data_IF_491454288892
#
_entry.id   IF_491454288892
#
_cell.length_a   1.000
_cell.length_b   1.000
_cell.length_c   1.000
_cell.angle_alpha   90.00
_cell.angle_beta   90.00
_cell.angle_gamma   90.00
#
_symmetry.space_group_name_H-M   'P 1'
#
loop_
_entity.id
_entity.type
_entity.pdbx_description
1 polymer ?
#
# COMPACT_ATOMS: atom_id res chain seq x y z
N UNK A 1 8.43 -0.87 -2.05
CA UNK A 1 8.08 -1.69 -1.92
C UNK A 1 6.25 -1.87 -2.92
N UNK A 2 6.08 -3.56 -3.50
CA UNK A 2 4.81 -3.25 -4.40
C UNK A 2 3.73 -3.90 -4.02
N UNK A 3 2.73 -3.36 -3.87
CA UNK A 3 1.17 -3.99 -3.74
C UNK A 3 1.08 -5.45 -3.93
N UNK A 4 -0.86 -5.64 -4.17
CA UNK A 4 -0.64 -6.99 -4.82
C UNK A 4 -1.37 -8.09 -3.43
N UNK A 5 -1.40 -7.12 -2.43
CA UNK A 5 -2.63 -7.89 -1.70
C UNK A 5 -2.32 -9.11 -0.64
N UNK A 6 -1.00 -9.03 -0.57
CA UNK A 6 -0.26 -10.23 -0.01
C UNK A 6 -0.36 -11.77 -0.93
N UNK A 7 -0.40 -11.23 -2.08
CA UNK A 7 -0.96 -12.94 -3.03
C UNK A 7 0.48 -12.34 -4.41
N UNK A 8 0.64 -11.35 -4.78
CA UNK A 8 1.17 -11.20 -6.15
C UNK A 8 1.83 -9.74 -5.87
N UNK A 9 2.88 -9.58 -6.52
CA UNK A 9 4.03 -8.49 -6.61
C UNK A 9 5.04 -8.74 -7.36
N UNK A 10 6.04 -7.35 -7.43
CA UNK A 10 7.72 -7.96 -7.39
C UNK A 10 8.14 -6.82 -8.43
N UNK A 11 9.29 -6.72 -8.55
CA UNK A 11 9.93 -5.61 -8.88
C UNK A 11 9.87 -5.44 -10.45
N UNK A 12 9.56 -6.49 -11.33
CA UNK A 12 9.28 -6.21 -12.99
C UNK A 12 7.89 -5.30 -12.86
N UNK A 13 7.34 -4.39 -12.92
CA UNK A 13 6.09 -3.88 -12.99
C UNK A 13 6.24 -2.66 -13.46
N UNK A 14 6.07 -2.39 -14.83
CA UNK A 14 6.22 -1.83 -15.75
C UNK A 14 5.54 -0.54 -15.62
N UNK A 15 4.01 -0.05 -14.89
CA UNK A 15 4.05 1.05 -14.23
C UNK A 15 4.28 1.44 -13.33
N UNK A 16 5.54 0.93 -12.23
CA UNK A 16 6.57 0.79 -11.04
C UNK A 16 7.68 1.55 -11.38
N UNK A 17 8.11 1.40 -13.08
CA UNK A 17 9.77 1.47 -13.28
C UNK A 17 9.82 3.18 -13.35
N UNK A 18 10.69 3.73 -12.64
CA UNK A 18 10.62 5.27 -12.38
C UNK A 18 12.15 6.16 -13.18
N UNK A 19 12.08 5.17 -14.24
CA UNK A 19 13.10 5.45 -15.21
C UNK A 19 12.97 7.06 -15.89
N UNK A 20 11.53 7.37 -16.24
CA UNK A 20 11.75 8.92 -16.52
C UNK A 20 11.66 9.83 -15.67
N UNK A 21 11.74 9.28 -14.39
CA UNK A 21 11.47 10.20 -13.34
C UNK A 21 12.66 10.65 -12.76
N UNK A 22 13.38 9.65 -12.35
CA UNK A 22 14.64 9.69 -12.11
C UNK A 22 15.97 9.70 -13.22
N UNK A 23 15.88 9.67 -14.27
CA UNK A 23 16.15 10.46 -15.53
C UNK A 23 15.98 12.14 -15.87
N UNK A 24 15.23 12.40 -15.52
CA UNK A 24 14.68 13.71 -15.29
C UNK A 24 15.40 14.50 -14.41
N UNK A 25 15.19 13.83 -12.94
CA UNK A 25 15.46 14.55 -11.68
C UNK A 25 16.87 14.41 -11.52
N UNK A 26 17.65 13.21 -11.31
CA UNK A 26 19.11 12.70 -11.42
C UNK A 26 19.38 13.26 -9.62
N UNK A 27 18.37 13.37 -8.71
CA UNK A 27 18.31 13.66 -7.30
C UNK A 27 18.15 12.98 -6.20
N UNK A 28 17.69 11.47 -6.92
CA UNK A 28 17.48 10.33 -5.54
C UNK A 28 17.88 8.87 -6.36
N UNK A 29 18.11 7.69 -5.76
CA UNK A 29 17.84 6.74 -5.84
C UNK A 29 16.34 5.48 -5.17
N UNK A 30 15.66 4.84 -7.09
CA UNK A 30 14.65 4.39 -6.29
C UNK A 30 15.08 2.63 -6.46
N UNK A 31 14.54 2.06 -4.94
CA UNK A 31 15.50 0.63 -4.47
C UNK A 31 14.08 -0.02 -4.82
N UNK A 32 13.89 -0.99 -5.71
CA UNK A 32 12.58 -2.13 -5.67
C UNK A 32 13.07 -3.67 -5.04
N UNK A 33 12.49 -4.03 -4.61
CA UNK A 33 12.75 -5.59 -3.92
C UNK A 33 11.85 -6.33 -4.45
N UNK A 34 12.12 -7.54 -4.02
CA UNK A 34 11.00 -8.80 -4.52
C UNK A 34 10.93 -9.25 -2.95
N UNK A 35 10.24 -9.62 -2.23
CA UNK A 35 9.33 -10.15 -0.73
C UNK A 35 8.42 -11.22 -1.16
N UNK A 36 8.81 -12.49 -0.43
CA UNK A 36 7.84 -14.04 -0.84
C UNK A 36 6.48 -13.32 -0.21
N UNK A 37 5.59 -13.92 -1.52
CA UNK A 37 3.90 -13.36 -1.39
C UNK A 37 3.54 -15.18 -1.58
N UNK A 38 2.07 -14.94 -1.03
CA UNK A 38 1.14 -16.01 -0.90
C UNK A 38 1.20 -17.02 0.32
N UNK A 39 1.46 -18.12 0.02
CA UNK A 39 1.78 -19.46 0.88
C UNK A 39 3.42 -19.23 1.00
N UNK A 40 4.12 -18.85 0.47
CA UNK A 40 5.85 -18.65 0.67
C UNK A 40 5.97 -17.38 1.45
N UNK A 41 4.92 -16.54 1.58
CA UNK A 41 5.39 -15.37 2.61
C UNK A 41 4.64 -15.14 3.67
N UNK A 42 3.23 -15.73 3.54
CA UNK A 42 2.56 -16.01 4.62
C UNK A 42 1.73 -17.38 4.94
N UNK A 43 2.49 -18.44 5.07
CA UNK A 43 1.65 -19.41 5.30
C UNK A 43 1.07 -20.20 6.18
N UNK A 44 1.26 -19.56 7.58
CA UNK A 44 1.03 -19.79 8.89
C UNK A 44 0.82 -21.28 9.15
N UNK A 45 2.06 -21.66 8.95
CA UNK A 45 2.27 -22.85 8.71
C UNK A 45 2.73 -23.35 10.78
N UNK A 46 1.95 -24.35 10.85
CA UNK A 46 2.23 -25.06 12.48
C UNK A 46 3.57 -25.26 13.15
N UNK A 47 4.34 -25.50 12.05
CA UNK A 47 5.92 -25.98 12.26
C UNK A 47 6.97 -24.69 11.86
N UNK A 48 6.21 -23.76 11.78
CA UNK A 48 7.48 -22.50 11.50
C UNK A 48 7.34 -21.68 12.95
N UNK A 49 8.62 -21.47 13.43
CA UNK A 49 8.84 -20.64 14.39
C UNK A 49 8.63 -19.41 14.21
N UNK A 50 9.13 -18.84 13.37
CA UNK A 50 8.88 -17.31 12.59
C UNK A 50 7.24 -17.21 11.65
N UNK A 51 6.49 -16.38 11.74
CA UNK A 51 5.31 -15.61 10.68
C UNK A 51 5.73 -14.80 9.73
N UNK A 52 5.12 -14.03 9.25
CA UNK A 52 5.16 -13.12 8.73
C UNK A 52 6.60 -13.27 7.56
N UNK A 53 7.10 -13.89 6.98
CA UNK A 53 8.74 -14.33 5.95
C UNK A 53 8.43 -13.02 5.50
N UNK A 54 7.47 -13.00 4.17
CA UNK A 54 7.35 -11.44 4.00
C UNK A 54 8.14 -10.21 4.13
N UNK A 55 7.63 -9.87 5.70
CA UNK A 55 7.58 -8.53 6.18
C UNK A 55 9.42 -8.67 6.74
N UNK A 56 9.71 -10.02 6.81
CA UNK A 56 10.88 -10.43 7.29
C UNK A 56 11.64 -10.06 6.32
N UNK A 57 11.61 -10.23 5.20
CA UNK A 57 12.29 -10.15 3.42
C UNK A 57 12.17 -9.01 3.60
N UNK A 58 11.59 -8.22 3.63
CA UNK A 58 11.62 -6.35 3.24
C UNK A 58 12.20 -6.13 4.69
N UNK A 59 12.38 -6.47 5.91
CA UNK A 59 13.48 -6.04 6.88
C UNK A 59 14.87 -6.58 5.92
N UNK A 60 15.19 -7.75 5.85
CA UNK A 60 16.68 -8.38 5.36
C UNK A 60 16.48 -6.90 4.40
N UNK A 61 16.27 -6.67 2.85
CA UNK A 61 16.72 -6.15 2.09
C UNK A 61 16.73 -4.51 2.49
N UNK A 62 15.30 -4.06 3.36
CA UNK A 62 16.02 -2.69 3.64
C UNK A 62 17.35 -2.38 4.60
N UNK A 63 17.91 -3.42 4.95
CA UNK A 63 19.29 -3.59 6.02
C UNK A 63 20.38 -3.60 4.89
N UNK A 64 19.88 -4.59 3.99
CA UNK A 64 20.99 -4.32 3.09
C UNK A 64 21.03 -2.83 2.17
N UNK A 65 20.08 -2.44 1.88
CA UNK A 65 20.04 -1.29 1.17
C UNK A 65 20.73 -0.16 2.25
N UNK A 66 20.51 -0.22 3.40
CA UNK A 66 21.37 0.92 4.20
C UNK A 66 22.00 0.56 4.57
N UNK A 67 23.04 -0.60 4.27
CA UNK A 67 24.72 -1.30 4.39
C UNK A 67 25.11 -0.41 3.08
N UNK A 68 24.29 -0.71 2.15
CA UNK A 68 25.14 -0.35 0.76
C UNK A 68 24.86 0.50 -0.02
N UNK A 69 23.82 1.06 0.22
CA UNK A 69 23.45 2.28 -0.40
C UNK A 69 24.12 3.50 -0.77
N UNK A 70 25.32 3.32 -0.02
CA UNK A 70 26.68 4.53 -0.37
C UNK A 70 27.06 4.34 -1.70
N UNK A 71 27.50 2.92 -1.43
CA UNK A 71 28.19 2.45 -3.08
C UNK A 71 27.57 2.81 -4.36
N UNK A 72 26.15 2.98 -4.15
CA UNK A 72 25.69 3.41 -5.56
C UNK A 72 25.48 4.81 -5.29
N UNK A 73 25.92 5.62 -4.65
CA UNK A 73 25.74 7.26 -4.41
C UNK A 73 24.51 7.49 -3.94
N UNK A 74 24.19 7.02 -3.08
CA UNK A 74 22.90 7.45 -2.09
C UNK A 74 23.60 7.63 -0.62
N UNK A 75 22.64 8.13 0.03
CA UNK A 75 22.63 8.25 1.62
C UNK A 75 22.05 7.29 2.70
N UNK A 76 22.52 6.10 3.26
CA UNK A 76 22.06 5.32 4.64
C UNK A 76 20.97 6.51 5.15
N UNK A 77 21.57 7.48 5.46
CA UNK A 77 20.52 8.53 6.48
C UNK A 77 19.41 8.64 5.64
N UNK A 78 19.20 8.81 4.53
CA UNK A 78 18.10 9.56 3.81
C UNK A 78 16.97 8.89 2.94
N UNK A 79 16.78 6.94 3.78
CA UNK A 79 16.10 6.56 3.64
C UNK A 79 14.78 6.51 3.37
N UNK A 80 13.78 6.66 2.60
CA UNK A 80 12.60 6.82 2.77
C UNK A 80 11.67 4.62 2.14
N UNK A 81 10.98 4.86 3.29
CA UNK A 81 10.19 3.59 2.97
C UNK A 81 8.77 3.52 2.40
N UNK A 82 8.89 3.71 1.16
CA UNK A 82 7.60 3.85 0.29
C UNK A 82 7.17 2.48 -0.11
N UNK A 83 5.69 2.41 0.22
CA UNK A 83 4.85 0.99 -0.53
C UNK A 83 3.31 1.62 -0.58
N UNK A 84 3.12 0.55 -2.07
CA UNK A 84 1.68 1.04 -2.34
C UNK A 84 0.86 -0.36 -1.57
N UNK A 85 -0.56 -0.25 -1.18
CA UNK A 85 -1.36 -1.08 -1.13
C UNK A 85 -1.05 -2.27 -0.10
N UNK A 86 -1.08 -3.55 -0.10
CA UNK A 86 -0.34 -4.35 1.08
C UNK A 86 1.61 -3.82 1.05
N UNK A 87 2.08 -3.24 -0.07
CA UNK A 87 3.45 -2.86 0.05
C UNK A 87 2.98 -1.56 0.83
N UNK A 88 2.18 -0.72 1.04
CA UNK A 88 2.04 0.34 1.78
C UNK A 88 1.88 -0.54 3.16
N UNK A 89 0.51 -1.10 3.70
CA UNK A 89 0.74 -1.73 4.69
C UNK A 89 1.90 -2.33 5.30
N UNK A 90 2.93 -2.89 4.53
CA UNK A 90 4.11 -3.53 4.90
C UNK A 90 5.31 -2.03 5.32
N UNK A 91 5.23 -1.18 5.11
CA UNK A 91 5.90 0.10 5.53
C UNK A 91 5.63 0.80 6.82
N UNK A 92 4.00 0.61 6.91
CA UNK A 92 3.25 1.00 7.93
C UNK A 92 3.68 0.35 9.24
N UNK A 93 3.84 -1.20 9.01
CA UNK A 93 3.94 -2.42 10.11
C UNK A 93 5.29 -1.92 10.64
N UNK A 94 6.57 -1.94 9.44
CA UNK A 94 7.89 -1.36 9.88
C UNK A 94 7.99 -0.58 10.78
N UNK A 95 6.96 0.71 10.69
CA UNK A 95 6.97 1.80 11.49
C UNK A 95 6.62 1.34 12.87
N UNK A 96 5.53 0.17 13.52
CA UNK A 96 5.12 -0.34 14.94
C UNK A 96 6.44 -1.30 14.88
N UNK A 97 7.12 -2.36 14.38
CA UNK A 97 7.42 -3.15 14.14
C UNK A 97 9.14 -2.61 15.35
N UNK A 98 9.53 -2.08 13.91
CA UNK A 98 10.88 -1.02 14.44
C UNK A 98 11.34 -0.12 14.87
N UNK A 99 9.84 0.65 15.60
CA UNK A 99 10.10 1.92 16.09
C UNK A 99 11.51 2.20 16.96
N UNK A 100 12.06 1.48 17.66
CA UNK A 100 13.30 1.43 18.20
C UNK A 100 14.63 1.42 17.46
N UNK A 101 14.63 0.72 15.75
CA UNK A 101 15.88 1.02 14.40
C UNK A 101 14.87 0.97 13.56
N UNK A 102 14.43 2.29 13.58
CA UNK A 102 13.77 2.19 12.20
C UNK A 102 14.51 2.20 10.60
N UNK A 103 15.76 2.58 10.92
CA UNK A 103 16.57 2.52 9.71
C UNK A 103 15.90 2.93 8.49
N UNK A 104 15.40 4.08 8.58
CA UNK A 104 14.89 5.05 7.62
C UNK A 104 14.57 6.49 7.98
N UNK A 105 14.33 7.45 7.65
CA UNK A 105 14.13 8.53 7.89
C UNK A 105 12.74 9.32 7.63
N UNK A 106 11.78 8.08 7.10
CA UNK A 106 10.15 8.64 6.45
C UNK A 106 9.36 7.54 6.25
N UNK A 107 7.97 7.28 6.01
CA UNK A 107 7.71 6.58 5.16
C UNK A 107 6.45 7.18 4.96
N UNK A 108 6.47 6.31 3.22
CA UNK A 108 5.18 7.13 2.33
C UNK A 108 4.27 5.62 2.09
N UNK A 109 3.05 5.52 3.06
CA UNK A 109 1.89 5.04 2.99
C UNK A 109 1.03 5.56 1.95
N UNK A 110 1.11 4.76 0.22
CA UNK A 110 0.47 5.07 -0.71
C UNK A 110 -0.39 3.78 -0.49
N UNK A 111 -2.07 4.36 -0.34
CA UNK A 111 -3.64 3.68 -0.16
C UNK A 111 -3.15 2.45 0.57
N UNK A 112 -2.66 2.42 1.91
CA UNK A 112 -2.98 1.02 2.78
C UNK A 112 -1.78 1.58 3.93
N UNK A 113 -2.47 1.27 5.02
CA UNK A 113 -2.14 1.77 6.62
C UNK A 113 -2.65 0.37 6.92
N UNK A 114 -1.98 0.06 8.44
CA UNK A 114 -1.67 -0.88 9.78
C UNK A 114 -3.22 -0.81 9.69
N UNK A 115 -3.89 0.31 10.07
CA UNK A 115 -4.87 0.24 10.93
C UNK A 115 -6.27 -0.40 9.79
N UNK A 116 -6.14 -0.14 8.23
CA UNK A 116 -6.83 -1.34 7.28
C UNK A 116 -6.66 -2.77 8.62
N UNK A 117 -7.99 -3.02 8.62
CA UNK A 117 -8.55 -4.58 8.84
C UNK A 117 -7.35 -5.83 8.16
N UNK A 118 -6.58 -6.41 9.06
CA UNK A 118 -5.90 -7.23 8.80
C UNK A 118 -6.99 -8.48 7.58
N UNK A 119 -7.69 -8.48 8.06
CA UNK A 119 -8.64 -10.08 7.57
C UNK A 119 -8.06 -11.30 7.74
N UNK A 120 -7.86 -11.27 9.00
CA UNK A 120 -7.22 -12.75 9.27
C UNK A 120 -7.86 -13.44 9.68
N UNK A 121 -7.78 -14.43 8.62
CA UNK A 121 -9.21 -15.74 8.77
C UNK A 121 -8.95 -17.23 9.28
N UNK A 122 -7.43 -17.98 8.97
CA UNK A 122 -7.09 -18.68 9.44
C UNK A 122 -6.47 -19.05 10.50
N UNK A 123 -6.97 -18.40 11.99
CA UNK A 123 -6.61 -18.54 13.07
C UNK A 123 -6.55 -20.10 13.81
N UNK A 124 -7.05 -21.32 12.66
CA UNK A 124 -6.44 -22.82 13.21
C UNK A 124 -5.45 -23.02 12.46
N UNK A 125 -4.95 -22.17 11.53
CA UNK A 125 -3.39 -22.93 10.86
C UNK A 125 -3.91 -23.77 10.19
N UNK A 126 -5.23 -23.88 9.59
CA UNK A 126 -5.44 -24.92 8.73
C UNK A 126 -5.24 -24.39 7.14
N UNK A 127 -5.07 -23.29 6.33
CA UNK A 127 -4.83 -23.58 5.45
C UNK A 127 -3.71 -23.98 4.81
N UNK A 128 -2.22 -23.88 5.16
CA UNK A 128 -1.42 -24.54 5.02
C UNK A 128 -1.50 -26.10 4.90
N UNK A 129 -2.11 -26.80 6.23
CA UNK A 129 -2.26 -28.01 6.26
C UNK A 129 -3.39 -28.57 4.80
N UNK A 130 -4.11 -27.42 4.72
CA UNK A 130 -5.23 -28.20 3.37
C UNK A 130 -4.30 -28.59 2.08
N UNK A 131 -3.51 -27.46 1.73
CA UNK A 131 -2.76 -27.22 1.04
C UNK A 131 -1.69 -28.73 1.11
N UNK A 132 -1.40 -29.07 1.92
CA UNK A 132 -0.01 -30.05 2.55
C UNK A 132 -0.35 -31.80 2.28
N UNK A 133 -2.05 -31.60 2.71
CA UNK A 133 -2.46 -32.77 2.28
C UNK A 133 -2.72 -33.18 0.99
N UNK A 134 -2.59 -32.04 -0.16
CA UNK A 134 -3.27 -32.33 -1.43
C UNK A 134 -1.33 -32.55 -2.25
N UNK A 135 -0.62 -32.50 -1.54
CA UNK A 135 0.78 -33.05 -2.00
C UNK A 135 1.67 -34.22 -1.01
N UNK A 136 0.54 -34.95 -0.73
CA UNK A 136 0.73 -36.07 0.28
C UNK A 136 1.30 -36.12 1.36
N UNK A 137 1.93 -34.53 1.89
CA UNK A 137 2.40 -34.61 3.72
C UNK A 137 1.17 -33.91 4.27
N UNK A 138 0.64 -35.37 4.74
CA UNK A 138 -0.22 -35.23 5.60
C UNK A 138 0.52 -35.72 7.04
N UNK A 139 0.85 -34.45 7.87
CA UNK A 139 1.71 -35.38 9.14
C UNK A 139 0.61 -34.54 10.50
N UNK A 140 -0.45 -35.31 10.94
CA UNK A 140 -1.71 -34.50 11.58
C UNK A 140 -0.47 -34.21 12.54
N UNK A 141 0.01 -35.51 13.61
CA UNK A 141 0.85 -35.25 14.65
C UNK A 141 2.19 -34.67 14.96
N UNK A 142 2.67 -34.49 13.39
CA UNK A 142 4.07 -34.01 13.15
C UNK A 142 3.96 -32.86 12.35
N UNK A 143 3.88 -31.57 13.42
CA UNK A 143 4.01 -30.07 12.11
C UNK A 143 5.28 -29.84 11.29
N UNK A 144 6.30 -30.52 12.22
CA UNK A 144 8.05 -30.56 12.17
C UNK A 144 7.60 -31.30 10.42
N UNK A 145 7.06 -32.51 10.81
CA UNK A 145 7.17 -33.29 8.90
C UNK A 145 6.43 -32.86 8.12
N UNK A 146 5.39 -32.35 8.67
CA UNK A 146 4.20 -31.65 7.72
C UNK A 146 5.11 -30.30 6.51
N UNK A 147 5.90 -29.45 7.33
CA UNK A 147 6.83 -28.77 6.84
C UNK A 147 8.21 -29.07 6.14
N UNK A 148 8.38 -30.17 6.49
CA UNK A 148 9.80 -30.23 5.89
C UNK A 148 9.17 -30.97 4.61
N UNK A 149 8.46 -31.98 4.81
CA UNK A 149 7.82 -32.46 3.45
C UNK A 149 6.93 -31.18 2.55
N UNK A 150 6.75 -30.12 2.79
CA UNK A 150 5.96 -28.90 1.91
C UNK A 150 7.41 -28.85 1.01
N UNK A 151 8.10 -28.49 2.37
CA UNK A 151 9.78 -28.24 1.09
C UNK A 151 10.81 -29.04 0.24
N UNK A 152 9.93 -30.02 0.10
CA UNK A 152 10.34 -30.72 -0.95
C UNK A 152 9.57 -30.98 -2.04
N UNK A 153 8.45 -29.90 -1.98
CA UNK A 153 7.15 -29.87 -3.18
C UNK A 153 7.72 -28.63 -3.92
N UNK A 154 8.02 -29.08 -5.32
CA UNK A 154 8.33 -28.16 -6.65
C UNK A 154 7.03 -27.34 -6.41
N UNK A 155 7.46 -25.66 -6.29
CA UNK A 155 7.14 -24.45 -5.80
C UNK A 155 6.03 -24.51 -6.93
N UNK A 156 6.24 -24.43 -8.08
CA UNK A 156 5.54 -24.19 -9.43
C UNK A 156 3.84 -25.30 -9.42
N UNK A 157 4.44 -26.50 -8.79
CA UNK A 157 3.16 -27.62 -7.96
C UNK A 157 1.89 -26.92 -7.55
N UNK A 158 2.61 -26.36 -6.33
CA UNK A 158 2.32 -25.66 -5.19
C UNK A 158 1.30 -24.40 -5.58
N UNK A 159 2.08 -23.12 -6.45
CA UNK A 159 1.07 -22.22 -7.57
C UNK A 159 0.32 -22.89 -8.26
N UNK A 160 0.34 -23.62 -9.21
CA UNK A 160 -0.41 -24.12 -9.72
C UNK A 160 -1.49 -24.46 -9.27
N UNK A 161 -1.54 -25.21 -8.33
CA UNK A 161 -2.68 -26.02 -7.47
C UNK A 161 -3.48 -24.90 -6.28
N UNK A 162 -2.61 -23.45 -5.93
CA UNK A 162 -3.62 -22.73 -5.39
C UNK A 162 -4.40 -21.55 -6.30
N UNK A 163 -3.91 -21.32 -7.36
CA UNK A 163 -4.64 -20.54 -8.69
C UNK A 163 -5.34 -21.18 -9.29
N UNK A 164 -5.60 -22.78 -9.60
CA UNK A 164 -6.47 -23.76 -9.96
C UNK A 164 -7.74 -23.55 -8.91
N UNK A 165 -7.41 -23.67 -7.78
CA UNK A 165 -8.17 -24.06 -6.58
C UNK A 165 -9.12 -22.29 -6.38
N UNK A 166 -8.25 -21.58 -6.67
CA UNK A 166 -9.20 -19.81 -6.65
C UNK A 166 -9.91 -19.78 -7.82
N UNK A 167 -9.55 -19.80 -8.72
CA UNK A 167 -10.13 -19.64 -10.52
C UNK A 167 -11.37 -20.30 -10.57
N UNK A 168 -11.09 -21.53 -9.82
CA UNK A 168 -12.41 -22.77 -9.90
C UNK A 168 -14.02 -21.99 -9.19
N UNK A 169 -13.23 -21.31 -7.59
CA UNK A 169 -14.12 -20.45 -7.20
C UNK A 169 -14.19 -21.44 -5.78
N UNK A 170 -13.57 -22.57 -5.58
CA UNK A 170 -13.83 -23.41 -4.99
C UNK A 170 -13.73 -22.81 -3.39
N UNK A 171 -14.47 -23.66 -2.37
CA UNK A 171 -14.76 -23.47 -0.93
C UNK A 171 -14.69 -24.41 -0.14
N UNK A 172 -13.73 -24.12 0.93
CA UNK A 172 -13.40 -22.42 1.56
C UNK A 172 -12.42 -22.00 1.34
N UNK A 173 -12.58 -20.56 0.73
CA UNK A 173 -11.47 -20.06 0.31
C UNK A 173 -10.25 -19.82 0.82
N UNK A 174 -9.11 -20.38 0.38
CA UNK A 174 -7.77 -20.56 0.70
C UNK A 174 -7.27 -18.86 0.90
N UNK A 175 -6.53 -18.36 2.05
CA UNK A 175 -6.26 -17.08 2.12
C UNK A 175 -5.20 -17.31 2.91
N UNK A 176 -4.06 -16.77 2.30
CA UNK A 176 -2.24 -16.66 2.82
C UNK A 176 -1.86 -14.98 3.45
N UNK A 177 -2.24 -14.58 3.94
CA UNK A 177 -2.18 -13.07 4.76
C UNK A 177 -1.12 -13.17 6.22
N UNK A 178 -0.92 -11.60 6.44
CA UNK A 178 -0.45 -11.06 7.22
C UNK A 178 -0.76 -11.77 8.54
N UNK A 179 -0.29 -12.67 9.84
CA UNK A 179 -0.64 -13.35 10.79
C UNK A 179 -0.30 -12.51 12.28
N UNK A 180 -1.14 -11.81 12.90
CA UNK A 180 -0.74 -11.51 13.91
C UNK A 180 0.09 -11.96 15.01
N UNK A 181 1.35 -12.18 15.24
CA UNK A 181 2.09 -12.57 15.64
C UNK A 181 2.61 -11.76 17.31
N UNK A 182 2.30 -10.76 17.32
CA UNK A 182 2.07 -9.75 18.94
C UNK A 182 3.96 -9.31 18.52
N UNK A 183 4.60 -9.37 17.68
CA UNK A 183 6.12 -8.96 17.18
C UNK A 183 6.53 -8.59 15.64
N UNK A 184 6.10 -8.39 14.65
CA UNK A 184 6.10 -7.99 13.48
C UNK A 184 4.34 -7.19 13.53
N UNK A 185 3.93 -8.11 13.56
CA UNK A 185 2.13 -8.00 13.10
C UNK A 185 1.29 -7.71 14.13
N UNK A 186 0.83 -7.15 14.85
CA UNK A 186 -0.37 -6.48 16.16
C UNK A 186 -1.81 -6.46 15.45
N UNK A 187 -2.55 -6.77 16.33
CA UNK A 187 -3.73 -7.10 16.93
C UNK A 187 -4.27 -5.35 17.23
N UNK A 188 -3.88 -4.85 17.76
CA UNK A 188 -3.74 -3.49 17.88
C UNK A 188 -3.13 -2.24 18.19
N UNK A 189 -2.86 -1.84 16.87
CA UNK A 189 -2.32 -0.53 16.34
C UNK A 189 -2.48 0.29 16.83
N UNK A 190 -3.87 1.17 17.22
CA UNK A 190 -3.87 2.49 17.92
C UNK A 190 -3.92 1.82 19.54
N UNK A 191 -3.97 1.06 20.48
CA UNK A 191 -2.93 0.76 21.80
C UNK A 191 -1.44 0.87 21.34
N UNK A 192 -0.83 0.05 20.27
CA UNK A 192 0.58 0.29 20.25
C UNK A 192 0.81 2.25 20.00
N UNK A 193 0.47 2.48 18.94
CA UNK A 193 0.80 4.30 19.15
C UNK A 193 0.05 5.37 20.29
N UNK A 194 -0.22 4.52 21.03
CA UNK A 194 -0.83 5.36 22.65
C UNK A 194 0.12 5.11 23.70
N UNK A 195 0.90 4.12 23.69
CA UNK A 195 2.13 3.84 24.23
C UNK A 195 3.13 4.35 23.64
N UNK A 196 3.00 5.06 22.48
CA UNK A 196 4.74 5.36 22.06
C UNK A 196 5.14 4.46 20.91
N UNK A 197 4.81 3.51 20.72
CA UNK A 197 5.58 2.48 19.94
C UNK A 197 4.97 2.08 18.30
N UNK A 198 5.63 3.81 18.59
CA UNK A 198 5.88 3.69 16.57
C UNK A 198 6.52 4.89 16.46
N UNK A 199 7.64 4.30 14.77
CA UNK A 199 8.56 5.33 14.40
C UNK A 199 8.18 6.69 14.32
N UNK A 200 8.78 7.59 14.92
CA UNK A 200 9.43 9.33 15.46
C UNK A 200 9.69 9.64 13.80
N UNK A 201 9.35 9.24 12.89
CA UNK A 201 9.35 9.46 11.74
C UNK A 201 8.75 10.21 10.61
N UNK A 202 8.78 11.31 10.11
CA UNK A 202 7.60 11.81 9.52
C UNK A 202 7.09 11.10 8.38
N UNK A 203 5.38 10.98 7.73
CA UNK A 203 5.28 10.29 6.46
C UNK A 203 4.25 10.99 5.76
N UNK A 204 4.48 10.23 4.66
CA UNK A 204 2.59 10.77 3.83
C UNK A 204 2.26 9.54 3.93
N UNK A 205 0.70 9.80 3.48
CA UNK A 205 -0.71 8.87 3.40
C UNK A 205 -1.10 9.81 2.65
N UNK A 206 -1.60 9.05 1.31
CA UNK A 206 -2.41 8.95 0.00
C UNK A 206 -3.14 8.03 -0.13
N UNK A 207 -4.62 8.67 -0.83
CA UNK A 207 -5.60 7.50 -1.31
C UNK A 207 -6.17 8.03 -2.44
N UNK A 208 -6.42 7.17 -3.58
CA UNK A 208 -7.09 7.56 -4.44
C UNK A 208 -8.17 7.81 -4.06
N UNK A 209 -8.87 9.42 -5.18
CA UNK A 209 -10.73 9.11 -4.54
C UNK A 209 -12.19 8.25 -4.58
N UNK A 210 -11.33 6.96 -5.48
CA UNK A 210 -12.42 5.82 -5.70
C UNK A 210 -11.44 4.67 -5.68
N UNK A 211 -10.90 4.30 -4.43
CA UNK A 211 -9.99 2.84 -4.27
C UNK A 211 -10.73 1.73 -4.51
N UNK A 212 -12.10 1.53 -4.79
CA UNK A 212 -12.39 0.33 -4.59
C UNK A 212 -13.18 -0.03 -5.77
N UNK A 213 -13.23 1.21 -6.70
CA UNK A 213 -13.99 0.75 -8.17
C UNK A 213 -13.52 -0.44 -8.73
N UNK A 214 -12.38 -0.45 -9.06
CA UNK A 214 -11.28 -1.49 -9.44
C UNK A 214 -11.16 -2.79 -8.77
N UNK A 215 -11.55 -2.63 -7.46
CA UNK A 215 -11.13 -4.05 -6.58
C UNK A 215 -12.60 -4.76 -6.63
N UNK A 216 -13.72 -4.49 -6.48
CA UNK A 216 -15.05 -4.95 -6.43
C UNK A 216 -15.23 -5.94 -7.54
N UNK A 217 -16.48 -6.84 -8.08
CA UNK A 217 -17.18 -7.58 -8.91
C UNK A 217 -17.88 -6.36 -9.63
N UNK A 218 -17.54 -6.43 -10.80
CA UNK A 218 -18.51 -5.70 -11.78
C UNK A 218 -19.13 -7.06 -12.98
N UNK A 219 -20.16 -6.50 -13.66
CA UNK A 219 -20.64 -7.23 -14.55
C UNK A 219 -20.09 -7.66 -15.67
N UNK A 220 -19.41 -8.91 -16.20
CA UNK A 220 -18.09 -8.75 -17.20
C UNK A 220 -19.32 -9.06 -18.55
N UNK A 221 -20.72 -8.75 -18.40
CA UNK A 221 -21.43 -8.52 -19.46
C UNK A 221 -21.50 -7.67 -19.79
N UNK A 222 -21.80 -6.43 -19.21
CA UNK A 222 -21.64 -5.06 -19.21
C UNK A 222 -20.72 -4.33 -18.86
N UNK A 223 -19.62 -4.26 -19.26
CA UNK A 223 -18.77 -3.06 -18.72
C UNK A 223 -18.20 -1.83 -18.79
N UNK A 224 -19.86 -1.39 -19.10
CA UNK A 224 -20.17 0.09 -18.95
C UNK A 224 -21.14 0.17 -17.32
N UNK A 225 -21.67 -0.68 -17.09
CA UNK A 225 -22.43 -0.57 -15.66
C UNK A 225 -21.40 -0.58 -14.43
N UNK A 226 -20.49 -0.46 -14.56
CA UNK A 226 -19.34 -0.93 -13.23
C UNK A 226 -19.82 -1.63 -12.57
N UNK A 227 -19.27 -1.94 -10.99
CA UNK A 227 -19.71 -1.84 -9.75
C UNK A 227 -21.13 -1.39 -9.42
N UNK A 228 -22.01 -2.50 -8.16
CA UNK A 228 -22.71 -1.78 -7.24
C UNK A 228 -22.16 -0.61 -6.28
N UNK A 229 -22.30 0.60 -6.52
CA UNK A 229 -21.60 1.77 -6.06
C UNK A 229 -22.06 2.00 -4.78
N UNK A 230 -23.12 1.77 -3.98
CA UNK A 230 -23.02 1.46 -2.39
C UNK A 230 -21.93 0.80 -1.62
N UNK A 231 -21.44 -0.31 -2.20
CA UNK A 231 -20.61 -1.30 -2.25
C UNK A 231 -19.38 -0.52 -1.82
N UNK A 232 -18.85 0.31 -3.18
CA UNK A 232 -17.42 0.88 -3.47
C UNK A 232 -17.00 2.20 -2.47
N UNK A 233 -18.61 2.79 -2.68
CA UNK A 233 -18.98 3.62 -1.52
C UNK A 233 -18.14 3.46 -0.40
N UNK A 234 -18.81 2.27 0.52
CA UNK A 234 -18.36 1.94 2.11
C UNK A 234 -17.38 1.11 1.86
N UNK A 235 -16.57 0.70 0.65
CA UNK A 235 -15.29 -0.35 0.77
C UNK A 235 -14.72 1.33 0.89
N UNK A 236 -14.31 2.23 0.71
CA UNK A 236 -13.80 3.31 -0.11
C UNK A 236 -13.63 3.84 1.79
N UNK A 237 -14.75 3.89 2.35
CA UNK A 237 -14.89 4.97 3.36
C UNK A 237 -13.57 3.67 4.39
N UNK A 238 -14.39 2.34 4.23
CA UNK A 238 -14.13 1.79 5.54
C UNK A 238 -12.77 0.65 5.77
N UNK A 239 -12.04 0.76 4.47
CA UNK A 239 -11.02 0.03 3.62
C UNK A 239 -9.48 0.97 3.55
N UNK A 240 -9.88 2.43 3.30
CA UNK A 240 -8.95 3.27 2.67
C UNK A 240 -9.20 4.57 3.38
N UNK A 241 -9.85 5.44 3.31
CA UNK A 241 -9.86 6.70 3.26
C UNK A 241 -10.06 7.07 4.80
N UNK A 242 -11.09 6.18 5.77
CA UNK A 242 -11.03 6.06 7.35
C UNK A 242 -9.48 5.84 8.11
N UNK A 243 -8.73 4.64 7.75
CA UNK A 243 -7.80 4.15 8.09
C UNK A 243 -6.90 5.05 8.02
N UNK A 244 -6.80 5.71 6.91
CA UNK A 244 -5.92 6.93 6.67
C UNK A 244 -5.99 8.27 7.18
N UNK A 245 -7.35 8.19 7.77
CA UNK A 245 -7.45 9.67 8.68
C UNK A 245 -7.36 9.09 10.11
N UNK A 246 -7.71 7.64 10.49
CA UNK A 246 -7.14 7.45 11.81
C UNK A 246 -5.72 7.50 12.18
N UNK A 247 -5.08 6.93 11.06
CA UNK A 247 -3.45 7.29 10.45
C UNK A 247 -2.85 8.19 11.08
N UNK A 248 -3.60 9.26 10.53
CA UNK A 248 -2.98 10.48 10.77
C UNK A 248 -3.32 11.11 12.27
N UNK A 249 -4.24 10.82 12.55
CA UNK A 249 -4.88 10.96 14.15
C UNK A 249 -4.15 10.74 15.70
N UNK A 250 -3.90 9.34 14.87
CA UNK A 250 -2.60 8.73 15.93
C UNK A 250 -1.60 9.64 15.59
N UNK A 251 -0.93 9.94 14.88
CA UNK A 251 0.87 9.75 14.70
C UNK A 251 0.51 12.00 15.09
N UNK A 252 -0.69 12.39 14.32
CA UNK A 252 -0.58 14.07 15.72
C UNK A 252 -0.65 13.92 16.99
N UNK A 253 -1.54 13.00 17.06
CA UNK A 253 -1.14 13.15 18.74
C UNK A 253 -0.04 12.71 19.45
N UNK A 254 0.95 12.16 18.63
CA UNK A 254 2.25 12.14 18.58
C UNK A 254 3.52 12.83 18.33
N UNK A 255 2.87 14.14 17.85
CA UNK A 255 3.64 15.49 17.20
C UNK A 255 4.57 14.72 15.78
N UNK A 256 4.12 13.83 15.24
CA UNK A 256 4.86 13.14 14.27
C UNK A 256 3.88 14.26 12.75
N UNK A 257 5.22 14.46 11.95
CA UNK A 257 4.50 15.13 10.67
C UNK A 257 3.76 13.90 9.94
N UNK A 258 2.85 14.39 9.22
CA UNK A 258 1.49 13.75 8.42
C UNK A 258 1.56 14.63 6.94
N UNK A 259 2.08 14.15 6.22
CA UNK A 259 1.62 14.61 4.97
C UNK A 259 0.69 13.89 4.19
N UNK A 260 -1.08 14.63 3.62
CA UNK A 260 -1.78 13.83 3.51
C UNK A 260 -1.79 14.36 1.79
N UNK A 261 -2.29 13.43 1.06
CA UNK A 261 -2.68 13.90 -1.01
C UNK A 261 -3.65 12.50 -0.94
N UNK A 262 -4.96 13.30 -1.39
CA UNK A 262 -5.50 12.77 -2.52
C UNK A 262 -5.47 12.83 -4.02
N UNK A 263 -5.26 11.54 -4.44
CA UNK A 263 -5.56 11.46 -5.82
C UNK A 263 -6.94 11.76 -6.65
N UNK A 264 -7.31 12.73 -7.45
CA UNK A 264 -8.67 12.65 -8.25
C UNK A 264 -7.99 12.86 -9.60
N UNK A 265 -7.27 12.32 -10.04
CA UNK A 265 -7.22 12.69 -11.29
C UNK A 265 -8.12 11.49 -12.19
N UNK A 266 -8.04 12.14 -13.26
CA UNK A 266 -9.19 11.36 -14.30
C UNK A 266 -8.36 11.82 -15.70
N UNK A 267 -7.84 10.05 -16.59
CA UNK A 267 -7.21 10.12 -17.64
C UNK A 267 -7.89 9.56 -18.51
N UNK A 268 -7.74 9.94 -19.82
CA UNK A 268 -8.34 9.17 -21.55
C UNK A 268 -8.38 7.94 -21.15
N UNK A 269 -6.82 8.18 -21.47
CA UNK A 269 -5.79 6.18 -21.34
C UNK A 269 -5.78 5.75 -19.56
N UNK A 270 -6.00 6.01 -18.65
CA UNK A 270 -6.28 5.64 -17.36
C UNK A 270 -8.22 5.32 -17.01
N UNK A 271 -8.71 5.85 -17.25
CA UNK A 271 -9.94 6.08 -17.09
C UNK A 271 -10.97 5.71 -18.29
N UNK A 272 -11.04 4.48 -18.89
CA UNK A 272 -11.64 3.82 -20.55
C UNK A 272 -13.00 3.72 -19.89
N UNK A 273 -13.53 3.41 -18.52
CA UNK A 273 -14.80 3.52 -18.18
C UNK A 273 -14.95 5.16 -16.71
N UNK A 274 -16.32 5.35 -17.22
CA UNK A 274 -16.23 6.29 -16.79
C UNK A 274 -16.61 6.25 -15.00
N UNK A 275 -16.81 4.92 -15.10
CA UNK A 275 -17.28 4.78 -13.21
C UNK A 275 -16.02 4.11 -12.32
N UNK A 276 -14.90 3.89 -12.96
CA UNK A 276 -13.40 4.05 -12.22
C UNK A 276 -13.09 5.41 -11.45
N UNK A 277 -13.12 6.16 -12.12
CA UNK A 277 -12.50 7.60 -11.17
C UNK A 277 -11.05 7.15 -11.06
N UNK A 278 -10.50 7.91 -9.40
CA UNK A 278 -9.25 7.89 -9.44
C UNK A 278 -9.26 6.32 -8.85
N UNK A 279 -9.22 5.49 -9.41
CA UNK A 279 -9.12 3.94 -8.65
C UNK A 279 -7.71 3.95 -7.92
N UNK A 280 -7.84 2.52 -7.29
CA UNK A 280 -6.78 1.64 -6.58
C UNK A 280 -5.37 1.85 -7.41
N UNK A 281 -3.98 1.99 -7.14
CA UNK A 281 -2.91 2.57 -7.85
C UNK A 281 -3.08 3.19 -9.15
N UNK A 282 -4.05 4.24 -9.49
CA UNK A 282 -4.02 4.93 -10.08
C UNK A 282 -3.46 6.08 -10.64
N UNK A 283 -2.41 6.26 -9.45
CA UNK A 283 -1.95 7.23 -9.15
C UNK A 283 -0.20 6.84 -9.27
N UNK A 284 -0.16 5.71 -9.15
CA UNK A 284 1.04 4.67 -9.83
C UNK A 284 1.92 5.42 -10.73
N UNK A 285 0.96 5.00 -11.90
CA UNK A 285 1.56 5.53 -13.14
C UNK A 285 2.14 7.32 -13.93
N UNK A 286 1.28 7.86 -12.46
CA UNK A 286 1.81 9.48 -12.13
C UNK A 286 2.79 9.59 -11.17
N UNK A 287 3.16 8.94 -10.42
CA UNK A 287 3.94 9.20 -9.35
C UNK A 287 5.37 8.33 -10.05
N UNK A 288 5.50 7.96 -10.99
CA UNK A 288 6.72 7.06 -11.43
C UNK A 288 7.18 7.27 -12.60
N UNK A 289 5.93 8.25 -13.49
CA UNK A 289 6.16 8.75 -14.69
C UNK A 289 5.97 7.74 -16.04
N UNK A 290 4.89 6.92 -15.18
CA UNK A 290 5.13 5.80 -17.08
C UNK A 290 3.79 6.21 -17.12
N UNK A 291 2.77 7.19 -16.84
CA UNK A 291 1.89 7.32 -17.68
C UNK A 291 1.73 6.95 -19.24
N UNK A 292 2.58 7.23 -19.87
CA UNK A 292 3.22 6.88 -21.34
C UNK A 292 2.68 5.42 -21.65
N UNK A 293 2.99 4.62 -20.99
CA UNK A 293 2.36 2.72 -21.14
C UNK A 293 1.58 2.91 -21.50
N UNK A 294 0.16 4.08 -21.03
CA UNK A 294 -1.16 3.34 -21.31
C UNK A 294 -2.17 3.90 -23.04
N UNK A 295 -0.87 4.53 -23.83
CA UNK A 295 -1.39 5.72 -25.01
C UNK A 295 -2.21 4.68 -25.83
N UNK A 296 -2.27 3.26 -25.71
CA UNK A 296 -3.38 2.43 -26.57
C UNK A 296 -5.07 2.21 -25.78
N UNK A 297 -5.28 3.10 -24.96
CA UNK A 297 -6.31 3.29 -24.30
C UNK A 297 -7.29 4.95 -24.08
N UNK A 298 -6.15 5.65 -24.84
CA UNK A 298 -6.47 7.11 -25.03
C UNK A 298 -4.99 7.81 -25.04
N UNK A 299 -5.25 8.78 -25.55
CA UNK A 299 -4.02 10.09 -25.34
C UNK A 299 -3.62 10.29 -24.14
N UNK A 300 -2.57 10.59 -23.74
CA UNK A 300 -2.03 11.24 -22.81
C UNK A 300 -1.92 12.58 -22.63
N UNK A 301 -2.93 13.20 -22.07
CA UNK A 301 -2.64 15.02 -22.16
C UNK A 301 -1.82 15.69 -21.51
N UNK A 302 -1.41 17.01 -21.65
CA UNK A 302 -0.48 17.95 -21.53
C UNK A 302 -0.74 17.96 -19.78
N UNK A 303 -2.59 18.46 -19.42
CA UNK A 303 -2.58 17.97 -17.59
C UNK A 303 -2.46 16.93 -16.98
N UNK A 304 -2.49 15.62 -18.00
CA UNK A 304 -1.88 14.24 -16.70
C UNK A 304 -0.57 14.79 -16.40
N UNK A 305 0.21 14.52 -17.54
CA UNK A 305 1.67 14.94 -17.56
C UNK A 305 2.27 16.46 -16.59
N UNK A 306 1.45 17.62 -16.81
CA UNK A 306 1.47 18.15 -15.77
C UNK A 306 1.00 18.02 -13.78
N UNK A 307 0.44 16.84 -13.94
CA UNK A 307 -0.65 16.44 -12.64
C UNK A 307 0.91 15.55 -11.79
N UNK A 308 1.64 14.59 -13.27
CA UNK A 308 2.06 13.44 -12.97
C UNK A 308 3.42 14.35 -12.25
N UNK A 309 4.35 15.81 -12.91
CA UNK A 309 5.21 16.09 -12.68
C UNK A 309 5.23 16.78 -10.94
N UNK A 310 3.84 17.21 -10.51
CA UNK A 310 3.49 18.01 -9.35
C UNK A 310 3.74 16.72 -8.96
N UNK A 311 3.09 16.05 -8.49
CA UNK A 311 3.43 14.83 -7.78
C UNK A 311 4.49 14.12 -7.52
N UNK A 312 5.30 14.03 -8.48
CA UNK A 312 7.05 13.38 -8.45
C UNK A 312 8.00 14.69 -7.70
N UNK A 313 7.15 16.06 -7.94
CA UNK A 313 8.17 16.75 -7.19
C UNK A 313 7.40 16.91 -5.57
N UNK A 314 6.45 16.34 -5.44
CA UNK A 314 6.03 16.71 -3.57
C UNK A 314 6.61 15.82 -3.54
N UNK A 315 6.36 14.68 -3.68
CA UNK A 315 7.21 13.27 -3.33
C UNK A 315 8.77 13.30 -3.15
N UNK A 316 9.42 14.15 -4.18
CA UNK A 316 11.02 14.62 -4.01
C UNK A 316 11.47 15.41 -3.44
N UNK A 317 10.37 16.32 -2.90
CA UNK A 317 10.56 17.35 -1.55
C UNK A 317 10.49 16.71 -0.18
N UNK A 318 9.70 15.97 0.00
CA UNK A 318 9.48 15.12 1.13
C UNK A 318 10.85 13.89 1.20
N UNK A 319 11.14 13.42 0.30
CA UNK A 319 11.99 12.14 0.01
C UNK A 319 13.81 13.28 0.46
N UNK A 320 13.60 14.20 0.28
CA UNK A 320 15.21 15.19 -0.05
C UNK A 320 15.34 16.12 1.51
N UNK A 321 14.12 16.14 2.13
CA UNK A 321 14.03 16.70 3.25
C UNK A 321 11.99 16.43 4.05
N UNK A 322 11.89 15.01 4.67
CA UNK A 322 10.88 15.11 5.75
C UNK A 322 10.10 16.18 6.49
N UNK A 323 10.73 17.01 6.55
CA UNK A 323 10.36 18.19 7.68
C UNK A 323 10.06 19.54 6.77
N UNK A 324 11.17 19.99 6.23
CA UNK A 324 11.33 21.09 5.84
C UNK A 324 11.17 20.94 3.92
N UNK A 325 11.44 20.04 3.47
CA UNK A 325 11.02 19.70 1.67
C UNK A 325 9.68 20.17 1.54
N UNK A 326 8.72 19.25 2.07
CA UNK A 326 7.22 19.79 1.43
C UNK A 326 6.44 21.06 2.09
N UNK A 327 7.39 22.02 3.18
CA UNK A 327 6.69 22.63 3.32
C UNK A 327 7.35 23.92 2.56
N UNK A 328 8.23 23.92 2.00
CA UNK A 328 8.98 24.50 1.35
C UNK A 328 8.52 24.66 -0.62
N UNK A 329 7.51 23.76 -0.82
CA UNK A 329 6.79 24.17 -2.00
C UNK A 329 5.25 24.16 -1.22
N UNK A 330 4.97 24.93 -0.26
CA UNK A 330 3.28 24.73 -0.08
C UNK A 330 2.38 23.96 1.04
N UNK A 331 3.34 22.70 0.59
CA UNK A 331 2.59 21.21 1.25
C UNK A 331 3.04 21.31 2.28
N UNK A 332 2.12 21.87 3.26
CA UNK A 332 2.03 21.47 4.93
C UNK A 332 1.51 20.23 5.60
N UNK A 333 2.36 19.90 6.66
CA UNK A 333 1.35 19.02 7.14
C UNK A 333 0.34 18.98 7.94
N UNK A 334 -0.87 18.15 8.08
CA UNK A 334 -1.83 17.87 8.17
C UNK A 334 -2.67 17.80 9.69
N UNK A 335 -2.86 18.66 10.26
CA UNK A 335 -3.26 19.03 11.83
C UNK A 335 -4.71 18.48 11.91
N UNK A 336 -4.87 17.24 12.01
CA UNK A 336 -6.00 16.69 12.61
C UNK A 336 -7.09 17.35 13.40
N UNK A 337 -7.02 18.27 14.28
CA UNK A 337 -7.62 18.59 15.42
C UNK A 337 -8.06 19.98 15.14
N UNK A 338 -7.42 21.05 13.66
CA UNK A 338 -8.36 21.62 13.16
C UNK A 338 -9.71 22.29 13.41
N UNK A 339 -10.16 23.12 12.90
CA UNK A 339 -11.57 22.87 13.02
C UNK A 339 -11.89 22.07 11.71
N UNK A 340 -11.16 22.61 10.52
CA UNK A 340 -11.62 21.91 9.19
C UNK A 340 -11.12 20.69 9.15
N UNK A 341 -11.01 20.35 10.22
CA UNK A 341 -9.84 18.74 9.85
C UNK A 341 -8.31 18.85 9.51
N UNK A 342 -7.53 19.93 9.35
CA UNK A 342 -6.27 20.48 8.78
C UNK A 342 -6.59 20.34 6.74
N UNK A 343 -5.30 20.29 6.45
CA UNK A 343 -5.30 20.61 5.21
C UNK A 343 -4.47 19.73 4.51
N UNK A 344 -5.01 19.02 3.09
CA UNK A 344 -4.20 17.87 2.21
C UNK A 344 -4.45 18.52 0.86
N UNK A 345 -3.43 18.15 0.57
CA UNK A 345 -3.47 18.22 -1.41
C UNK A 345 -4.09 17.32 -2.27
N UNK A 346 -5.20 17.85 -3.02
CA UNK A 346 -5.64 16.73 -4.58
C UNK A 346 -5.01 17.06 -5.28
N UNK A 347 -4.65 16.24 -5.76
CA UNK A 347 -4.19 16.31 -7.53
C UNK A 347 -5.05 15.87 -8.73
N UNK A 348 -5.25 16.61 -9.62
CA UNK A 348 -5.65 16.31 -11.30
C UNK A 348 -7.39 16.46 -10.58
N UNK A 349 -8.26 17.50 -9.71
CA UNK A 349 -9.93 18.20 -9.64
C UNK A 349 -9.64 18.93 -10.37
N UNK A 350 -10.78 19.07 -10.93
CA UNK A 350 -11.15 20.56 -11.24
C UNK A 350 -10.84 21.61 -12.46
N UNK A 351 -9.62 20.45 -13.21
CA UNK A 351 -8.96 20.49 -14.11
C UNK A 351 -7.53 21.44 -13.60
N UNK A 352 -7.20 21.22 -12.42
CA UNK A 352 -6.07 22.19 -11.36
C UNK A 352 -4.83 20.93 -11.12
N UNK A 353 -3.79 21.00 -11.23
CA UNK A 353 -3.03 19.96 -11.10
C UNK A 353 -2.78 19.92 -9.32
N UNK A 354 -3.10 21.30 -8.64
CA UNK A 354 -2.81 20.43 -7.46
C UNK A 354 -4.29 21.39 -6.74
N UNK A 355 -4.67 21.05 -5.90
CA UNK A 355 -5.68 21.92 -4.64
C UNK A 355 -5.27 21.60 -3.62
N UNK A 356 -5.12 22.60 -2.45
CA UNK A 356 -5.74 22.35 -1.57
C UNK A 356 -6.70 22.23 -0.33
N UNK A 357 -7.39 21.41 -0.30
CA UNK A 357 -8.68 21.06 0.31
C UNK A 357 -8.45 20.71 2.42
N UNK A 358 -9.90 21.24 2.45
CA UNK A 358 -9.97 21.53 4.01
C UNK A 358 -9.88 19.02 4.18
N UNK A 359 -9.47 18.99 5.55
CA UNK A 359 -9.22 17.80 5.73
C UNK A 359 -10.61 17.13 6.34
N UNK A 360 -11.94 18.12 6.48
CA UNK A 360 -13.47 17.30 7.00
C UNK A 360 -13.98 16.98 5.49
N UNK A 361 -13.10 18.30 4.11
CA UNK A 361 -14.10 17.78 2.79
C UNK A 361 -13.42 16.22 2.53
N UNK A 362 -12.95 15.25 2.72
CA UNK A 362 -11.91 13.60 2.74
C UNK A 362 -12.39 12.95 4.16
N UNK A 363 -12.06 13.33 4.99
CA UNK A 363 -11.85 12.38 6.16
C UNK A 363 -13.47 12.76 7.41
N UNK A 364 -14.15 13.81 6.84
CA UNK A 364 -15.63 13.86 7.69
C UNK A 364 -16.09 12.78 7.46
N UNK A 365 -16.50 11.98 6.59
CA UNK A 365 -17.74 11.26 6.65
C UNK A 365 -17.11 10.01 7.71
N UNK A 366 -15.91 9.78 7.49
CA UNK A 366 -15.22 8.64 8.79
C UNK A 366 -15.96 8.98 9.94
N UNK A 367 -16.23 10.80 10.50
CA UNK A 367 -16.80 10.86 11.60
C UNK A 367 -18.58 11.39 11.63
N UNK A 368 -18.99 11.09 10.68
CA UNK A 368 -20.44 11.51 10.37
C UNK A 368 -21.07 12.80 10.01
N UNK A 369 -20.26 13.22 9.35
CA UNK A 369 -19.50 14.38 8.57
C UNK A 369 -19.93 14.62 7.55
N UNK A 370 -21.10 15.22 6.86
CA UNK A 370 -21.07 15.58 5.15
C UNK A 370 -20.84 13.54 4.84
N UNK A 371 -20.87 14.03 3.21
CA UNK A 371 -20.86 12.75 2.36
C UNK A 371 -19.51 12.53 1.83
N UNK A 372 -18.73 11.31 1.24
CA UNK A 372 -17.98 11.86 0.65
C UNK A 372 -17.89 10.98 -0.91
N UNK A 373 -17.12 12.34 -1.77
CA UNK A 373 -17.26 12.56 -3.34
C UNK A 373 -16.56 11.61 -3.64
N UNK A 374 -16.70 10.64 -4.21
CA UNK A 374 -15.43 9.69 -5.27
C UNK A 374 -14.91 9.81 -6.20
N UNK A 375 -15.70 11.63 -6.86
CA UNK A 375 -15.94 11.96 -8.46
C UNK A 375 -14.95 13.78 -8.07
N UNK A 376 -14.24 14.32 -6.95
CA UNK A 376 -14.32 15.45 -6.62
C UNK A 376 -13.16 16.41 -7.44
#
# INVERSE_FOLDING_TARGET
MTGGGFSTGGVNIKWQLPTSWVDRTQEHIVVTINYRVNIFGWPNARGLKDQNLGILDQRMALEWVHTNVANFGGDPSAIILWGQSAGSQSADFHSYAYYKNPIVRGYFMQSGTALKSLNFKDTAQMNFTFVAKQFNCDFPADAKAELDCMRQVPFAMIENFIGQYSDNGTKPTLSFNVVPDEKIIFSDYPARAALGKVAKAPIIVSNCANEVSALTTWPVNNLTAGPYEPTVLSGDLSGWICPAANTTILRNALDIPVYRYQNAGQYPNLNPFAWLGAYHASDLPMNFGTYGLLTNLGNTTDFEIEVSRSMQEHILAFVKDPIAGPPSIGWKALNASAPNGGQLVRFGADGKVVQYVDGIEVDGPCKGIGSYDQFP
#
